data_IF_516780918836
#
_entry.id   IF_516780918836
#
_cell.length_a   1.000
_cell.length_b   1.000
_cell.length_c   1.000
_cell.angle_alpha   90.00
_cell.angle_beta   90.00
_cell.angle_gamma   90.00
#
_symmetry.space_group_name_H-M   'P 1'
#
loop_
_entity.id
_entity.type
_entity.pdbx_description
1 polymer ?
#
# COMPACT_ATOMS: atom_id res chain seq x y z
N UNK A 1 8.43 -7.04 -49.79
CA UNK A 1 8.48 -6.58 -48.49
C UNK A 1 6.99 -5.60 -48.16
N UNK A 2 6.66 -6.42 -47.19
CA UNK A 2 5.59 -5.66 -46.63
C UNK A 2 5.53 -4.59 -45.85
N UNK A 3 5.16 -3.28 -46.19
CA UNK A 3 5.48 -2.31 -45.24
C UNK A 3 4.69 -2.20 -44.50
N UNK A 4 5.50 -2.76 -43.17
CA UNK A 4 5.05 -2.29 -41.72
C UNK A 4 4.32 -1.23 -41.69
N UNK A 5 2.97 -0.93 -41.43
CA UNK A 5 2.35 0.39 -41.21
C UNK A 5 3.11 1.15 -39.75
N UNK A 6 3.49 2.25 -39.40
CA UNK A 6 4.70 3.15 -38.29
C UNK A 6 3.50 2.09 -36.91
N UNK A 7 4.28 1.26 -36.07
CA UNK A 7 3.53 0.87 -35.05
C UNK A 7 3.27 2.11 -34.35
N UNK A 8 2.13 2.72 -33.37
CA UNK A 8 2.14 3.82 -32.74
C UNK A 8 3.02 3.77 -31.39
N UNK A 9 3.23 4.51 -31.28
CA UNK A 9 4.18 4.83 -29.96
C UNK A 9 3.48 5.48 -28.86
N UNK A 10 3.57 5.01 -27.79
CA UNK A 10 2.77 6.35 -26.59
C UNK A 10 3.97 7.00 -26.19
N UNK A 11 3.71 8.07 -25.62
CA UNK A 11 4.37 8.84 -24.56
C UNK A 11 4.41 8.10 -23.49
N UNK A 12 3.56 7.53 -22.73
CA UNK A 12 3.73 6.83 -21.40
C UNK A 12 2.74 5.47 -21.24
N UNK A 13 3.56 4.47 -20.98
CA UNK A 13 2.44 3.29 -20.45
C UNK A 13 2.95 3.34 -19.10
N UNK A 14 1.65 3.19 -17.93
CA UNK A 14 1.63 2.70 -16.53
C UNK A 14 1.12 1.26 -16.50
N UNK A 15 1.91 1.00 -15.69
CA UNK A 15 1.84 -0.39 -15.44
C UNK A 15 1.73 -0.66 -13.55
N UNK A 16 0.03 -1.37 -13.38
CA UNK A 16 -0.49 -0.77 -11.90
C UNK A 16 -1.40 0.15 -11.59
N UNK A 17 -2.95 0.02 -12.09
CA UNK A 17 -4.09 1.06 -11.86
C UNK A 17 -4.09 0.43 -10.23
N UNK A 18 -3.55 0.92 -8.95
CA UNK A 18 -3.75 0.96 -7.93
C UNK A 18 -3.96 2.98 -7.60
N UNK A 19 -3.80 3.12 -6.94
CA UNK A 19 -3.95 4.36 -6.49
C UNK A 19 -3.37 5.27 -6.93
N UNK A 20 -1.93 5.32 -6.81
CA UNK A 20 -1.16 6.16 -7.71
C UNK A 20 -0.91 5.92 -8.97
N UNK A 21 -1.07 4.68 -9.82
CA UNK A 21 -1.47 5.05 -11.07
C UNK A 21 -2.69 5.41 -11.77
N UNK A 22 -3.48 4.71 -10.56
CA UNK A 22 -4.87 6.12 -11.16
C UNK A 22 -4.60 7.67 -11.03
N UNK A 23 -3.83 7.94 -10.03
CA UNK A 23 -4.18 9.39 -9.48
C UNK A 23 -2.83 10.02 -11.45
N UNK A 24 -1.64 8.97 -11.54
CA UNK A 24 -1.47 9.47 -12.78
C UNK A 24 -1.87 9.31 -14.20
N UNK A 25 -2.92 8.69 -14.05
CA UNK A 25 -3.61 8.64 -15.22
C UNK A 25 -4.71 9.13 -14.80
N UNK A 26 -5.41 10.32 -13.66
CA UNK A 26 -6.00 11.01 -13.82
C UNK A 26 -5.45 12.70 -14.19
N UNK A 27 -4.11 12.74 -13.72
CA UNK A 27 -3.49 13.54 -13.75
C UNK A 27 -3.13 13.88 -15.55
N UNK A 28 -3.00 12.85 -16.15
CA UNK A 28 -2.85 12.47 -17.27
C UNK A 28 -4.00 12.77 -18.43
N UNK A 29 -5.24 12.54 -18.28
CA UNK A 29 -6.13 12.84 -18.87
C UNK A 29 -6.48 14.07 -19.75
N UNK A 30 -6.06 15.11 -18.52
CA UNK A 30 -6.62 16.79 -19.41
C UNK A 30 -5.30 16.97 -20.43
N UNK A 31 -4.19 16.23 -20.13
CA UNK A 31 -2.81 16.81 -21.00
C UNK A 31 -3.52 16.64 -22.34
N UNK A 32 -3.79 16.89 -23.56
CA UNK A 32 -4.28 17.08 -24.81
C UNK A 32 -3.09 16.11 -25.93
N UNK A 33 -2.03 16.74 -25.65
CA UNK A 33 -0.27 16.61 -26.30
C UNK A 33 0.19 15.27 -25.53
N UNK A 34 -0.36 14.43 -24.64
CA UNK A 34 0.22 13.91 -23.93
C UNK A 34 -0.51 12.25 -24.65
N UNK A 35 0.32 11.12 -24.98
CA UNK A 35 -0.56 10.38 -25.20
C UNK A 35 -0.27 9.03 -24.45
N UNK A 36 -1.40 8.68 -23.38
CA UNK A 36 -1.18 7.65 -22.39
C UNK A 36 -1.87 6.68 -22.35
N UNK A 37 -1.23 5.30 -21.82
CA UNK A 37 -2.27 4.32 -21.46
C UNK A 37 -1.85 3.24 -20.30
N UNK A 38 -3.22 3.03 -19.56
CA UNK A 38 -2.77 2.25 -18.22
C UNK A 38 -3.21 0.72 -18.25
N UNK A 39 -2.31 0.02 -18.03
CA UNK A 39 -2.69 -1.26 -18.14
C UNK A 39 -2.59 -1.91 -16.69
N UNK A 40 -3.75 -2.67 -16.31
CA UNK A 40 -3.53 -3.88 -15.10
C UNK A 40 -4.03 -5.24 -15.21
N UNK A 41 -3.77 -6.19 -14.29
CA UNK A 41 -4.05 -7.64 -14.55
C UNK A 41 -5.47 -7.46 -14.32
N UNK A 42 -6.18 -6.97 -12.97
CA UNK A 42 -7.68 -7.10 -12.60
C UNK A 42 -8.27 -6.42 -13.54
N UNK A 43 -9.75 -6.44 -13.23
CA UNK A 43 -10.71 -6.92 -13.45
C UNK A 43 -11.78 -5.22 -13.68
N UNK A 44 -10.95 -4.60 -12.73
CA UNK A 44 -11.39 -3.10 -12.46
C UNK A 44 -10.53 -2.84 -11.02
N UNK A 45 -10.55 -1.51 -10.59
CA UNK A 45 -10.23 -0.96 -8.98
C UNK A 45 -10.99 -1.43 -7.96
N UNK A 46 -10.11 -1.70 -7.21
CA UNK A 46 -10.70 -2.38 -5.80
C UNK A 46 -9.21 -2.21 -4.74
N UNK A 47 -9.50 -1.47 -4.17
CA UNK A 47 -8.75 -1.46 -3.11
C UNK A 47 -8.56 -2.42 -1.70
N UNK A 48 -7.98 -2.97 -1.59
CA UNK A 48 -7.87 -3.97 -0.33
C UNK A 48 -9.52 -4.09 0.36
N UNK A 49 -9.56 -4.67 -0.72
CA UNK A 49 -10.83 -5.42 -0.44
C UNK A 49 -10.98 -6.45 1.18
N UNK A 50 -10.01 -7.45 1.18
CA UNK A 50 -10.23 -8.15 2.30
C UNK A 50 -9.74 -7.71 3.29
N UNK A 51 -9.68 -6.31 3.76
CA UNK A 51 -9.58 -5.55 5.16
C UNK A 51 -10.41 -3.91 4.85
N UNK A 52 -11.52 -4.19 3.82
CA UNK A 52 -12.48 -3.40 3.99
C UNK A 52 -13.68 -3.38 5.01
N UNK A 53 -13.06 -3.39 6.34
CA UNK A 53 -14.10 -3.54 7.44
C UNK A 53 -15.14 -2.03 7.59
N UNK A 54 -16.12 -2.23 8.31
CA UNK A 54 -17.17 -1.15 7.78
C UNK A 54 -17.13 -0.23 9.24
N UNK A 55 -16.72 0.61 8.50
CA UNK A 55 -16.69 2.09 9.94
C UNK A 55 -15.25 2.68 9.84
N UNK A 56 -14.42 1.98 9.00
CA UNK A 56 -12.77 2.15 8.70
C UNK A 56 -12.79 3.27 7.66
N UNK A 57 -11.77 4.35 8.63
CA UNK A 57 -11.48 5.49 8.37
C UNK A 57 -10.23 5.59 7.31
N UNK A 58 -9.77 6.48 6.23
CA UNK A 58 -8.64 7.01 6.21
C UNK A 58 -7.76 7.05 7.06
N UNK A 59 -6.24 7.52 7.37
CA UNK A 59 -5.73 8.03 8.62
C UNK A 59 -4.86 9.32 7.95
N UNK A 60 -5.66 9.91 6.73
CA UNK A 60 -5.40 10.99 5.77
C UNK A 60 -6.50 11.74 5.58
N UNK A 61 -6.28 12.83 5.65
CA UNK A 61 -7.55 13.65 4.98
C UNK A 61 -7.54 13.61 3.78
N UNK A 62 -9.02 14.35 4.01
CA UNK A 62 -10.10 13.79 1.95
C UNK A 62 -9.16 14.78 0.84
N UNK A 63 -8.20 15.64 1.02
CA UNK A 63 -6.96 16.62 0.32
C UNK A 63 -6.24 15.08 0.08
N UNK A 64 -5.68 14.26 0.54
CA UNK A 64 -5.13 12.80 -0.31
C UNK A 64 -5.82 12.27 -1.06
N UNK A 65 -6.89 13.01 -1.91
CA UNK A 65 -7.06 12.37 -3.17
C UNK A 65 -6.04 11.63 -4.27
N UNK A 66 -6.83 11.01 -5.41
CA UNK A 66 -5.99 11.35 -6.60
C UNK A 66 -4.87 12.68 -6.92
N UNK A 67 -5.72 13.91 -7.05
CA UNK A 67 -5.28 14.90 -7.74
C UNK A 67 -5.35 15.95 -7.09
N UNK A 68 -6.07 16.25 -5.86
CA UNK A 68 -6.13 17.96 -5.45
C UNK A 68 -5.07 18.33 -5.14
N UNK A 69 -4.36 17.69 -4.68
CA UNK A 69 -2.55 18.52 -4.36
C UNK A 69 -1.79 18.93 -5.37
N UNK A 70 -1.94 18.27 -6.79
CA UNK A 70 -1.64 18.94 -7.98
C UNK A 70 -2.41 20.41 -8.42
N UNK A 71 -3.79 19.84 -8.99
CA UNK A 71 -4.80 20.14 -9.46
C UNK A 71 -5.71 20.61 -8.66
N UNK A 72 -6.11 21.39 -7.69
CA UNK A 72 -6.95 21.87 -7.13
C UNK A 72 -8.25 21.74 -7.52
N UNK A 73 -8.75 22.19 -9.34
CA UNK A 73 -9.64 22.43 -9.64
C UNK A 73 -10.16 21.35 -10.67
N UNK A 74 -9.45 20.38 -10.56
CA UNK A 74 -9.44 19.01 -11.37
C UNK A 74 -11.26 18.10 -10.76
N UNK A 75 -11.78 17.98 -11.98
CA UNK A 75 -13.02 17.58 -12.14
C UNK A 75 -13.09 15.51 -11.42
N UNK A 76 -11.80 15.69 -11.27
CA UNK A 76 -11.40 13.91 -10.66
C UNK A 76 -11.42 13.98 -9.36
N UNK A 77 -11.65 15.18 -8.61
CA UNK A 77 -11.38 15.71 -6.87
C UNK A 77 -12.63 14.60 -6.09
N UNK A 78 -11.69 14.58 -5.09
CA UNK A 78 -12.92 13.59 -4.33
C UNK A 78 -13.86 14.73 -3.82
N UNK A 79 -14.00 15.62 -3.85
CA UNK A 79 -15.22 16.95 -3.95
C UNK A 79 -16.26 16.78 -4.81
N UNK A 80 -15.73 16.64 -6.07
CA UNK A 80 -16.15 16.06 -7.32
C UNK A 80 -16.96 15.23 -7.57
N UNK A 81 -16.10 14.29 -7.09
CA UNK A 81 -16.81 12.61 -6.29
C UNK A 81 -18.45 12.76 -5.70
N UNK A 82 -17.90 13.64 -4.24
CA UNK A 82 -19.27 13.47 -3.18
C UNK A 82 -20.21 14.25 -3.36
N UNK A 83 -19.97 15.23 -4.73
CA UNK A 83 -21.05 16.11 -5.31
C UNK A 83 -21.99 15.45 -6.48
N UNK A 84 -20.92 14.57 -7.09
CA UNK A 84 -21.65 13.98 -8.02
C UNK A 84 -22.60 12.63 -7.54
N UNK A 85 -22.15 12.07 -6.44
CA UNK A 85 -22.72 10.77 -5.20
C UNK A 85 -24.11 11.50 -4.59
N UNK A 86 -23.82 12.93 -4.51
CA UNK A 86 -25.40 13.26 -3.62
C UNK A 86 -24.49 13.18 -2.40
N UNK A 87 -23.12 13.23 -1.75
CA UNK A 87 -22.88 12.91 -0.55
C UNK A 87 -22.28 14.39 0.44
N UNK A 88 -22.23 15.38 -0.40
CA UNK A 88 -20.86 16.29 -0.47
C UNK A 88 -21.59 17.30 0.54
N UNK A 89 -22.57 17.66 1.17
CA UNK A 89 -23.48 17.63 2.69
C UNK A 89 -23.58 16.90 3.47
N UNK A 90 -23.88 15.66 3.48
CA UNK A 90 -23.61 14.74 4.54
C UNK A 90 -22.08 14.88 5.03
N UNK A 91 -20.99 15.30 4.07
CA UNK A 91 -19.64 14.99 4.07
C UNK A 91 -19.43 16.18 5.18
N UNK A 92 -19.66 17.29 4.35
CA UNK A 92 -19.71 18.24 5.69
C UNK A 92 -20.14 18.52 7.00
N UNK A 93 -21.61 18.07 7.22
CA UNK A 93 -21.83 17.75 8.02
C UNK A 93 -21.35 17.21 9.26
N UNK A 94 -20.81 15.77 8.91
CA UNK A 94 -20.12 14.98 9.65
C UNK A 94 -18.99 15.68 10.22
N UNK A 95 -18.48 17.12 9.37
CA UNK A 95 -17.47 17.21 10.05
C UNK A 95 -15.99 16.63 10.45
N UNK A 96 -15.81 15.70 9.27
CA UNK A 96 -14.39 14.57 9.86
C UNK A 96 -14.13 15.52 8.44
N UNK A 97 -12.41 15.17 8.39
CA UNK A 97 -11.71 15.38 7.05
C UNK A 97 -11.32 14.01 6.75
N UNK A 98 -11.77 12.75 7.06
CA UNK A 98 -11.60 11.61 6.95
C UNK A 98 -12.74 10.48 6.73
N UNK A 99 -12.11 10.24 5.20
CA UNK A 99 -13.04 9.50 4.48
C UNK A 99 -13.19 8.20 4.71
N UNK A 100 -14.29 7.41 4.78
CA UNK A 100 -14.80 6.04 4.72
C UNK A 100 -13.57 5.16 3.80
N UNK A 101 -12.76 4.28 4.38
CA UNK A 101 -12.09 3.49 3.07
C UNK A 101 -13.02 3.10 2.08
N UNK A 102 -14.37 2.60 2.32
CA UNK A 102 -15.57 2.31 1.25
C UNK A 102 -15.62 3.48 0.66
N UNK A 103 -15.55 4.83 1.17
CA UNK A 103 -16.09 5.66 0.34
C UNK A 103 -15.05 6.34 -0.64
N UNK A 104 -13.68 6.39 -0.51
CA UNK A 104 -12.82 6.02 -0.71
C UNK A 104 -12.27 5.44 -2.50
N UNK A 105 -12.73 4.09 -1.97
CA UNK A 105 -12.56 2.82 -2.93
C UNK A 105 -13.80 3.24 -3.70
N UNK A 106 -14.91 3.50 -3.78
CA UNK A 106 -15.63 4.13 -4.55
C UNK A 106 -14.99 5.25 -5.23
N UNK A 107 -14.67 6.15 -4.78
CA UNK A 107 -14.24 7.39 -6.05
C UNK A 107 -13.39 6.75 -6.56
N UNK A 108 -12.35 6.27 -5.64
CA UNK A 108 -11.50 5.69 -7.08
C UNK A 108 -12.37 4.91 -8.08
N UNK A 109 -12.99 3.79 -7.61
CA UNK A 109 -13.62 3.57 -8.75
C UNK A 109 -14.63 4.63 -9.90
N UNK A 110 -15.13 5.28 -9.23
CA UNK A 110 -16.02 6.49 -10.04
C UNK A 110 -14.91 7.52 -10.89
N UNK A 111 -14.05 7.67 -10.50
CA UNK A 111 -12.45 8.08 -11.56
C UNK A 111 -12.41 7.03 -12.83
N UNK A 112 -11.91 5.84 -11.95
CA UNK A 112 -11.42 4.87 -13.06
C UNK A 112 -12.63 4.74 -14.19
N UNK A 113 -13.97 4.65 -13.91
CA UNK A 113 -15.25 4.76 -14.74
C UNK A 113 -15.06 5.68 -15.69
N UNK A 114 -14.24 7.05 -15.74
CA UNK A 114 -14.46 8.29 -16.42
C UNK A 114 -12.87 8.19 -17.56
N UNK A 115 -12.08 7.44 -17.03
CA UNK A 115 -10.70 7.67 -17.59
C UNK A 115 -11.03 6.74 -19.00
N UNK A 116 -10.75 7.04 -20.44
CA UNK A 116 -10.49 6.47 -21.38
C UNK A 116 -9.02 5.53 -21.36
N UNK A 117 -7.82 5.99 -20.65
CA UNK A 117 -7.02 5.53 -20.93
C UNK A 117 -6.73 4.20 -20.32
N UNK A 118 -7.23 3.61 -19.59
CA UNK A 118 -7.17 2.05 -19.29
C UNK A 118 -7.61 1.05 -19.39
N UNK A 119 -6.86 0.21 -19.08
CA UNK A 119 -6.87 -1.25 -19.55
C UNK A 119 -6.99 -2.21 -18.99
N UNK A 120 -7.97 -2.69 -18.15
CA UNK A 120 -7.90 -3.86 -17.21
C UNK A 120 -7.86 -5.08 -18.19
N UNK A 121 -7.58 -6.15 -17.02
CA UNK A 121 -7.10 -7.34 -17.43
C UNK A 121 -5.78 -7.81 -18.59
N UNK A 122 -4.85 -6.81 -18.12
CA UNK A 122 -3.38 -6.88 -18.94
C UNK A 122 -2.65 -6.98 -18.16
N UNK A 123 -1.70 -8.06 -18.11
CA UNK A 123 -0.73 -8.88 -17.29
C UNK A 123 0.88 -8.30 -18.12
N UNK A 124 1.40 -7.16 -17.35
CA UNK A 124 2.65 -7.15 -18.02
C UNK A 124 3.70 -8.13 -17.53
N UNK A 125 3.98 -8.24 -18.88
CA UNK A 125 5.18 -10.15 -18.26
C UNK A 125 6.92 -9.29 -18.43
N UNK A 126 6.87 -8.60 -19.63
CA UNK A 126 8.44 -7.96 -20.09
C UNK A 126 8.55 -6.39 -20.72
N UNK A 127 9.57 -5.68 -20.28
CA UNK A 127 9.73 -4.65 -20.46
C UNK A 127 11.02 -4.59 -21.55
N UNK A 128 11.46 -4.32 -22.53
CA UNK A 128 12.70 -4.63 -23.64
C UNK A 128 12.78 -3.11 -23.94
N UNK A 129 14.30 -3.30 -24.61
CA UNK A 129 14.54 -1.95 -25.23
C UNK A 129 14.21 -2.49 -27.21
N UNK A 130 13.60 -1.49 -27.52
CA UNK A 130 13.61 -1.49 -29.02
C UNK A 130 13.74 -0.14 -29.65
N UNK A 131 15.23 0.35 -30.12
CA UNK A 131 15.83 1.13 -30.45
C UNK A 131 15.72 2.53 -29.06
N UNK A 132 15.18 3.51 -29.44
CA UNK A 132 14.58 4.98 -28.98
C UNK A 132 13.45 4.57 -28.11
N UNK A 133 12.75 3.63 -28.27
CA UNK A 133 11.61 3.24 -27.59
C UNK A 133 11.88 1.61 -26.27
N UNK A 134 10.62 1.97 -25.68
CA UNK A 134 10.56 0.19 -24.80
C UNK A 134 9.74 -0.32 -25.26
N UNK A 135 9.24 -1.25 -25.31
CA UNK A 135 8.11 -2.75 -25.55
C UNK A 135 8.10 -2.95 -24.54
N UNK A 136 6.81 -2.97 -24.21
CA UNK A 136 5.89 -3.48 -23.06
C UNK A 136 5.20 -4.66 -23.53
N UNK A 137 5.25 -6.09 -23.50
CA UNK A 137 4.38 -7.27 -23.51
C UNK A 137 3.49 -7.30 -22.56
N UNK A 138 2.49 -7.71 -22.75
CA UNK A 138 1.36 -8.02 -22.48
C UNK A 138 0.69 -9.18 -22.55
N UNK A 139 0.47 -10.02 -21.27
CA UNK A 139 -0.36 -11.26 -21.81
C UNK A 139 -2.42 -10.27 -21.26
N UNK A 140 -3.15 -10.79 -22.20
CA UNK A 140 -4.43 -10.77 -22.12
C UNK A 140 -4.78 -11.79 -21.92
N UNK A 141 -5.59 -11.23 -20.60
CA UNK A 141 -6.67 -12.46 -19.50
C UNK A 141 -7.99 -12.07 -19.89
N UNK A 142 -8.30 -13.39 -19.96
CA UNK A 142 -10.20 -13.68 -19.39
C UNK A 142 -10.54 -13.55 -18.04
N UNK A 143 -11.84 -14.38 -18.11
CA UNK A 143 -12.54 -13.56 -16.52
C UNK A 143 -12.19 -14.29 -15.24
N UNK A 144 -11.55 -15.36 -16.00
CA UNK A 144 -10.74 -16.67 -15.17
C UNK A 144 -9.17 -16.03 -14.85
N UNK A 145 -8.87 -15.44 -14.97
CA UNK A 145 -6.84 -15.45 -15.36
C UNK A 145 -6.29 -15.82 -16.32
N UNK A 146 -6.60 -16.65 -17.11
CA UNK A 146 -6.07 -17.72 -18.20
C UNK A 146 -5.98 -16.05 -19.56
N UNK A 147 -4.04 -16.33 -20.02
CA UNK A 147 -4.13 -15.68 -20.74
C UNK A 147 -5.03 -16.09 -22.19
N UNK A 148 -5.45 -15.18 -22.81
CA UNK A 148 -5.82 -15.62 -24.10
C UNK A 148 -4.79 -15.28 -25.17
N UNK A 149 -4.48 -14.28 -25.27
CA UNK A 149 -3.53 -14.11 -26.23
C UNK A 149 -2.18 -12.72 -25.56
N UNK A 150 -1.06 -12.29 -26.45
CA UNK A 150 -0.36 -11.60 -26.35
C UNK A 150 -0.75 -9.89 -27.25
N UNK A 151 -0.15 -8.62 -26.29
CA UNK A 151 -0.32 -7.79 -26.74
C UNK A 151 1.22 -7.15 -26.61
N UNK A 152 1.67 -6.06 -27.67
CA UNK A 152 2.51 -5.65 -27.35
C UNK A 152 2.11 -3.76 -27.46
N UNK A 153 3.30 -2.92 -26.75
CA UNK A 153 3.07 -1.70 -26.68
C UNK A 153 4.16 -0.89 -26.91
N UNK A 154 4.32 -0.01 -27.66
CA UNK A 154 5.57 0.82 -27.77
C UNK A 154 5.22 2.20 -27.38
N UNK A 155 6.30 2.38 -26.39
CA UNK A 155 6.28 3.57 -25.80
C UNK A 155 7.58 4.63 -25.40
N UNK A 156 7.72 5.88 -24.87
CA UNK A 156 8.59 6.52 -24.60
C UNK A 156 9.01 6.23 -23.14
N UNK A 157 7.89 6.12 -22.42
CA UNK A 157 8.28 6.12 -21.07
C UNK A 157 7.21 4.83 -20.29
N UNK A 158 8.02 4.31 -19.69
CA UNK A 158 7.16 3.28 -18.90
C UNK A 158 7.06 3.52 -17.17
N UNK A 159 5.90 4.05 -16.92
CA UNK A 159 5.62 4.31 -14.99
C UNK A 159 5.34 2.81 -14.42
N UNK A 160 5.83 2.51 -13.88
CA UNK A 160 5.68 1.04 -12.61
C UNK A 160 4.84 1.64 -11.22
N UNK A 161 3.41 1.31 -11.54
CA UNK A 161 2.98 1.92 -10.06
C UNK A 161 2.62 -0.10 -9.49
N UNK A 162 3.31 -1.00 -9.34
CA UNK A 162 3.01 -2.18 -9.24
C UNK A 162 2.48 -2.26 -7.68
N UNK A 163 2.63 -1.83 -6.78
CA UNK A 163 2.04 -2.13 -5.59
C UNK A 163 3.02 -2.83 -4.47
N UNK A 164 1.87 -3.58 -3.61
CA UNK A 164 3.12 -4.14 -2.79
C UNK A 164 1.98 -5.59 -2.96
N UNK A 165 2.32 -6.59 -2.43
CA UNK A 165 1.93 -7.98 -2.37
C UNK A 165 1.88 -8.49 -0.25
N UNK A 166 0.63 -9.19 0.39
CA UNK A 166 1.00 -9.59 1.52
C UNK A 166 2.26 -10.06 1.60
N UNK A 167 2.72 -9.93 2.75
CA UNK A 167 4.17 -10.81 3.50
C UNK A 167 3.42 -11.68 4.46
N UNK A 168 3.49 -12.71 4.72
CA UNK A 168 3.71 -13.56 5.31
C UNK A 168 5.22 -14.27 6.12
N UNK A 169 5.27 -13.84 7.59
CA UNK A 169 6.95 -14.66 7.90
C UNK A 169 6.84 -16.50 7.04
N UNK A 170 7.87 -16.95 7.10
CA UNK A 170 7.83 -18.30 6.34
C UNK A 170 7.25 -19.34 7.48
N UNK A 171 7.48 -19.72 8.76
CA UNK A 171 6.46 -20.66 9.06
C UNK A 171 5.24 -20.57 8.98
N UNK A 172 4.78 -19.46 8.82
CA UNK A 172 3.39 -19.22 8.76
C UNK A 172 3.11 -19.25 7.22
N UNK A 173 3.78 -18.58 6.31
CA UNK A 173 3.96 -19.00 4.83
C UNK A 173 3.75 -20.42 4.41
N UNK A 174 4.21 -21.60 5.18
CA UNK A 174 4.67 -23.06 4.99
C UNK A 174 2.73 -23.35 5.49
N UNK A 175 2.33 -22.98 6.58
CA UNK A 175 0.92 -23.50 6.91
C UNK A 175 -0.08 -23.16 6.31
N UNK A 176 -0.08 -21.46 5.60
CA UNK A 176 -0.91 -21.35 4.59
C UNK A 176 -0.99 -21.85 3.45
N UNK A 177 0.01 -22.47 2.95
CA UNK A 177 0.11 -23.04 1.53
C UNK A 177 -0.42 -24.87 1.74
N UNK A 178 -0.19 -25.04 3.15
CA UNK A 178 -0.68 -26.34 3.39
C UNK A 178 -2.42 -26.80 3.40
N UNK A 179 -2.96 -27.95 2.52
CA UNK A 179 -4.35 -28.03 2.60
C UNK A 179 -4.78 -28.33 4.26
N UNK A 180 -4.42 -27.70 5.44
CA UNK A 180 -4.45 -28.06 6.43
C UNK A 180 -5.78 -27.76 7.28
N UNK A 181 -5.85 -28.60 8.00
CA UNK A 181 -7.48 -28.05 8.71
C UNK A 181 -8.11 -26.68 9.42
N UNK A 182 -6.90 -26.37 10.09
CA UNK A 182 -6.56 -24.56 10.71
C UNK A 182 -6.67 -23.83 10.06
N UNK A 183 -7.31 -22.29 9.84
CA UNK A 183 -6.67 -21.74 8.91
C UNK A 183 -5.54 -20.20 9.22
N UNK A 184 -4.67 -20.44 8.18
CA UNK A 184 -3.44 -19.68 8.47
C UNK A 184 -3.78 -18.62 7.68
N UNK A 185 -4.24 -17.10 7.58
CA UNK A 185 -4.50 -16.20 6.32
C UNK A 185 -3.49 -14.57 6.61
N UNK A 186 -3.07 -14.57 5.87
CA UNK A 186 -2.89 -12.92 5.58
C UNK A 186 -3.96 -12.32 6.00
N UNK A 187 -4.45 -11.05 6.71
CA UNK A 187 -5.07 -9.95 6.78
C UNK A 187 -5.63 -8.95 5.28
N UNK A 188 -4.96 -9.71 4.57
CA UNK A 188 -5.47 -9.05 3.22
C UNK A 188 -6.58 -10.13 2.41
N UNK A 189 -6.66 -11.13 3.30
CA UNK A 189 -7.79 -12.48 3.30
C UNK A 189 -9.04 -12.28 4.13
N UNK A 190 -8.89 -11.47 5.25
CA UNK A 190 -9.68 -11.58 5.90
C UNK A 190 -11.17 -12.01 6.06
N UNK A 191 -11.64 -10.69 5.39
CA UNK A 191 -12.96 -10.68 5.03
C UNK A 191 -14.02 -11.71 4.76
N UNK A 192 -13.42 -11.91 3.40
CA UNK A 192 -13.93 -13.22 2.45
C UNK A 192 -13.66 -14.87 3.60
N UNK A 193 -12.93 -14.95 4.68
CA UNK A 193 -13.00 -15.57 5.37
C UNK A 193 -12.81 -15.65 6.54
N UNK A 194 -13.26 -14.48 7.23
CA UNK A 194 -14.43 -14.11 8.64
C UNK A 194 -15.03 -15.15 9.65
N UNK A 195 -15.66 -15.65 8.69
CA UNK A 195 -16.61 -16.82 9.16
C UNK A 195 -15.94 -17.74 9.62
N UNK A 196 -15.05 -18.56 9.23
CA UNK A 196 -13.76 -20.11 9.24
C UNK A 196 -13.33 -19.78 10.74
N UNK A 197 -13.01 -18.10 10.68
CA UNK A 197 -11.95 -17.82 11.68
C UNK A 197 -13.38 -17.80 13.52
N UNK A 198 -14.32 -17.21 13.00
CA UNK A 198 -14.79 -17.20 14.28
C UNK A 198 -15.64 -18.64 14.65
N UNK A 199 -15.61 -19.79 13.75
CA UNK A 199 -15.61 -21.44 14.42
C UNK A 199 -14.87 -21.84 14.37
N UNK A 200 -13.42 -21.25 14.36
CA UNK A 200 -12.55 -21.88 15.09
C UNK A 200 -12.15 -22.01 16.35
N UNK A 201 -12.99 -21.39 17.42
CA UNK A 201 -12.80 -21.67 18.99
C UNK A 201 -11.74 -20.84 19.55
N UNK A 202 -10.52 -20.20 18.76
CA UNK A 202 -9.81 -19.68 18.94
C UNK A 202 -8.83 -19.10 18.03
N UNK A 203 -8.58 -17.79 18.01
CA UNK A 203 -8.19 -17.12 16.79
C UNK A 203 -7.04 -16.32 17.61
N UNK A 204 -5.76 -15.87 16.69
CA UNK A 204 -4.65 -15.50 17.12
C UNK A 204 -4.38 -14.12 16.07
N UNK A 205 -4.22 -13.50 16.17
CA UNK A 205 -3.63 -11.83 15.39
C UNK A 205 -1.60 -12.12 15.57
N UNK A 206 -1.18 -12.13 14.29
CA UNK A 206 -0.27 -11.28 14.77
C UNK A 206 -0.16 -10.30 13.77
N UNK A 207 0.80 -9.41 14.58
CA UNK A 207 1.04 -7.92 14.10
C UNK A 207 0.91 -6.71 14.99
N UNK A 208 1.36 -5.33 14.46
CA UNK A 208 1.52 -4.56 15.28
C UNK A 208 0.96 -2.97 15.06
N UNK A 209 0.42 -2.91 13.46
CA UNK A 209 0.14 -1.95 12.72
C UNK A 209 -1.32 -1.88 12.59
N UNK A 210 -2.26 -0.98 11.94
CA UNK A 210 -3.30 -0.25 11.80
C UNK A 210 -4.45 -1.90 11.50
N UNK A 211 -3.71 -2.66 10.43
CA UNK A 211 -4.35 -4.00 9.89
C UNK A 211 -4.93 -4.70 11.25
N UNK A 212 -3.84 -5.16 11.85
CA UNK A 212 -3.73 -5.77 13.04
C UNK A 212 -4.53 -5.61 14.47
N UNK A 213 -4.76 -4.14 14.32
CA UNK A 213 -5.40 -3.42 15.40
C UNK A 213 -6.93 -3.52 14.94
N UNK A 214 -7.28 -3.29 13.80
CA UNK A 214 -8.43 -3.70 12.98
C UNK A 214 -9.48 -4.71 12.57
N UNK A 215 -8.36 -5.57 12.47
CA UNK A 215 -9.14 -7.03 12.69
C UNK A 215 -8.95 -7.27 14.29
N UNK A 216 -8.55 -7.17 15.13
CA UNK A 216 -8.32 -7.59 16.11
C UNK A 216 -10.06 -6.90 16.92
N UNK A 217 -10.14 -5.71 16.93
CA UNK A 217 -11.38 -5.35 17.26
C UNK A 217 -12.47 -5.57 16.75
N UNK A 218 -12.20 -6.04 15.57
CA UNK A 218 -13.30 -6.26 14.68
C UNK A 218 -14.14 -7.78 14.98
N UNK A 219 -12.48 -9.00 15.05
CA UNK A 219 -12.99 -9.84 15.67
C UNK A 219 -13.30 -10.03 17.34
N UNK A 220 -12.89 -9.24 17.94
CA UNK A 220 -13.36 -9.25 19.24
C UNK A 220 -14.73 -8.79 19.85
N UNK A 221 -15.31 -8.05 18.60
CA UNK A 221 -16.55 -7.41 18.61
C UNK A 221 -17.79 -8.85 18.54
N UNK A 222 -17.36 -9.80 17.73
CA UNK A 222 -18.46 -10.81 17.38
C UNK A 222 -17.66 -12.16 18.24
N UNK A 223 -16.76 -12.56 18.47
CA UNK A 223 -16.40 -13.70 18.95
C UNK A 223 -16.63 -13.39 20.75
N UNK A 224 -16.09 -12.47 21.02
CA UNK A 224 -16.97 -12.60 22.52
C UNK A 224 -18.15 -13.15 22.91
N UNK A 225 -19.36 -12.51 22.46
CA UNK A 225 -20.49 -13.51 22.61
C UNK A 225 -20.90 -14.83 22.44
N UNK A 226 -20.08 -15.38 21.67
CA UNK A 226 -20.10 -16.68 20.97
C UNK A 226 -18.94 -17.30 22.09
N UNK A 227 -18.18 -17.05 22.72
CA UNK A 227 -17.07 -17.53 23.93
C UNK A 227 -15.58 -18.05 23.14
N UNK A 228 -15.46 -17.36 21.72
CA UNK A 228 -14.22 -17.39 21.37
C UNK A 228 -13.38 -16.60 21.45
N UNK A 229 -12.39 -17.40 21.74
CA UNK A 229 -10.65 -16.22 22.32
C UNK A 229 -9.93 -15.85 21.11
N UNK A 230 -9.77 -14.72 21.49
CA UNK A 230 -8.91 -13.96 20.36
C UNK A 230 -7.76 -13.03 21.14
N UNK A 231 -6.78 -13.63 20.53
CA UNK A 231 -5.47 -12.76 21.34
C UNK A 231 -4.99 -12.23 20.38
N UNK A 232 -3.94 -11.61 20.80
CA UNK A 232 -3.07 -10.01 20.05
C UNK A 232 -1.92 -10.08 20.03
N UNK A 233 -0.82 -10.93 19.32
CA UNK A 233 0.30 -10.69 19.60
C UNK A 233 1.25 -10.09 18.16
N UNK A 234 2.39 -9.38 19.27
CA UNK A 234 3.57 -8.68 18.61
C UNK A 234 4.46 -8.06 19.00
N UNK A 235 5.52 -8.69 17.76
CA UNK A 235 7.14 -8.40 18.07
C UNK A 235 7.44 -7.26 18.93
N UNK A 236 6.78 -6.24 18.48
CA UNK A 236 6.80 -4.76 18.89
C UNK A 236 6.84 -4.21 20.22
N UNK A 237 7.69 -4.31 20.99
CA UNK A 237 7.58 -3.62 22.23
C UNK A 237 6.55 -3.11 23.18
N UNK A 238 5.33 -2.29 22.35
CA UNK A 238 4.31 -1.92 22.95
C UNK A 238 3.32 -1.80 21.69
N UNK A 239 2.06 -1.53 21.51
CA UNK A 239 1.29 -1.28 20.44
C UNK A 239 1.55 0.26 20.44
N UNK A 240 1.77 0.81 19.41
CA UNK A 240 2.43 2.04 19.49
C UNK A 240 1.47 3.04 18.28
N UNK A 241 1.19 4.42 18.70
CA UNK A 241 0.52 5.09 17.99
C UNK A 241 0.82 5.25 16.72
N UNK A 242 0.51 6.09 15.77
CA UNK A 242 0.90 6.78 14.98
C UNK A 242 0.82 8.15 15.15
N UNK A 243 2.64 8.67 14.71
CA UNK A 243 2.67 9.64 15.23
C UNK A 243 2.34 10.78 14.08
N UNK A 244 0.99 11.19 14.09
CA UNK A 244 0.24 12.24 13.31
C UNK A 244 0.54 14.08 13.95
N UNK A 245 1.47 14.11 14.32
CA UNK A 245 1.45 15.78 14.53
C UNK A 245 2.21 16.45 13.52
N UNK A 246 1.73 17.97 13.48
CA UNK A 246 1.73 19.17 12.47
C UNK A 246 3.36 18.96 11.92
N UNK A 247 4.30 18.87 12.86
CA UNK A 247 6.01 19.08 12.69
C UNK A 247 6.28 17.44 12.27
N UNK A 248 5.87 16.45 12.52
CA UNK A 248 6.01 15.19 11.83
C UNK A 248 5.35 14.91 10.57
N UNK A 249 4.21 15.64 10.25
CA UNK A 249 3.76 15.78 8.99
C UNK A 249 5.11 16.27 8.07
N UNK A 250 5.32 16.84 8.44
CA UNK A 250 6.30 18.11 7.53
C UNK A 250 7.56 17.18 7.06
N UNK A 251 7.45 15.71 7.06
CA UNK A 251 8.40 14.90 6.81
C UNK A 251 8.26 14.11 5.68
N UNK A 252 6.87 14.19 5.43
CA UNK A 252 6.09 13.94 4.03
C UNK A 252 6.42 15.79 3.07
N UNK A 253 7.61 15.38 2.76
CA UNK A 253 7.66 16.84 2.05
C UNK A 253 9.11 16.67 0.93
N UNK A 254 9.30 17.76 -0.02
CA UNK A 254 10.41 17.31 -0.87
C UNK A 254 11.59 17.45 -0.63
N UNK A 255 11.58 18.51 0.70
CA UNK A 255 12.46 18.24 1.65
C UNK A 255 13.40 17.50 2.48
N UNK A 256 12.22 17.14 3.20
CA UNK A 256 12.79 15.55 3.70
C UNK A 256 13.08 14.77 2.65
N UNK A 257 12.28 14.32 1.35
CA UNK A 257 12.43 13.41 0.64
C UNK A 257 14.75 13.72 0.19
N UNK A 258 14.62 14.96 -0.10
CA UNK A 258 15.93 14.93 -0.46
C UNK A 258 17.01 14.48 0.67
N UNK A 259 16.80 15.14 1.90
CA UNK A 259 17.71 14.79 3.13
C UNK A 259 17.96 13.14 2.94
N UNK A 260 17.01 12.56 3.35
CA UNK A 260 16.71 11.19 2.97
C UNK A 260 17.38 10.33 1.63
N UNK A 261 17.23 10.76 0.29
CA UNK A 261 17.90 10.21 -0.56
C UNK A 261 19.16 10.73 -0.57
N UNK A 262 19.86 11.72 0.07
CA UNK A 262 21.48 11.76 0.15
C UNK A 262 21.92 10.91 1.29
N UNK A 263 21.20 10.21 2.15
CA UNK A 263 22.01 9.70 3.28
C UNK A 263 22.90 8.44 2.47
N UNK A 264 23.94 7.73 3.03
CA UNK A 264 24.44 6.48 3.08
C UNK A 264 22.54 5.12 3.45
N UNK A 265 23.12 4.17 2.15
CA UNK A 265 22.19 3.01 2.13
C UNK A 265 21.77 2.91 3.66
N UNK A 266 22.84 2.41 4.66
CA UNK A 266 22.62 2.06 5.72
C UNK A 266 22.20 3.11 6.86
N UNK A 267 22.01 4.21 6.55
CA UNK A 267 21.12 5.40 7.46
C UNK A 267 19.93 5.66 7.03
N UNK A 268 19.70 5.32 5.16
CA UNK A 268 18.39 5.37 5.28
C UNK A 268 17.50 4.05 5.72
N UNK A 269 17.91 2.42 5.68
CA UNK A 269 17.69 1.76 6.53
C UNK A 269 17.44 1.79 7.47
N UNK A 270 18.47 2.17 8.61
CA UNK A 270 18.15 2.50 9.87
C UNK A 270 16.94 3.91 10.07
N UNK A 271 17.13 4.48 9.29
CA UNK A 271 15.14 5.36 9.26
C UNK A 271 14.65 4.78 9.26
N UNK A 272 14.09 4.25 8.33
CA UNK A 272 13.08 3.78 7.83
C UNK A 272 12.78 2.58 9.17
N UNK A 273 13.42 2.05 9.52
CA UNK A 273 13.27 1.07 10.97
C UNK A 273 12.56 2.13 11.87
N UNK A 274 13.40 3.34 11.98
CA UNK A 274 12.88 4.01 13.64
C UNK A 274 11.52 4.69 13.18
N UNK A 275 11.20 5.29 12.52
CA UNK A 275 10.20 5.79 11.20
C UNK A 275 9.00 5.79 11.37
N UNK A 276 8.87 4.21 11.65
CA UNK A 276 8.00 3.61 11.38
C UNK A 276 6.66 3.37 11.95
N UNK A 277 6.42 4.40 13.14
CA UNK A 277 5.64 5.15 13.54
C UNK A 277 4.49 6.21 13.07
N UNK A 278 5.45 7.02 12.00
CA UNK A 278 4.68 7.89 11.11
C UNK A 278 4.01 7.49 10.29
N UNK A 279 4.02 5.92 9.61
CA UNK A 279 2.78 5.27 9.12
C UNK A 279 2.61 4.13 8.92
N UNK A 280 2.98 3.53 10.36
CA UNK A 280 2.88 1.74 10.51
C UNK A 280 2.25 2.11 12.05
N UNK A 281 1.93 3.10 12.53
CA UNK A 281 1.57 3.08 13.61
C UNK A 281 -0.33 2.67 14.01
N UNK A 282 -0.77 2.59 14.93
CA UNK A 282 -1.89 2.55 14.78
C UNK A 282 -3.25 3.99 15.20
N UNK A 283 -3.86 4.12 14.65
CA UNK A 283 -4.80 5.81 15.01
C UNK A 283 -4.99 5.58 16.25
N UNK A 284 -4.83 6.89 16.75
CA UNK A 284 -5.43 6.84 18.74
C UNK A 284 -6.54 6.38 18.44
N UNK A 285 -7.37 7.25 17.91
CA UNK A 285 -9.35 6.56 18.00
C UNK A 285 -9.09 5.17 18.49
N UNK A 286 -8.61 4.79 17.12
CA UNK A 286 -8.36 2.91 17.14
C UNK A 286 -8.07 2.30 18.71
N UNK A 287 -7.12 2.57 19.07
CA UNK A 287 -6.53 2.58 20.57
C UNK A 287 -7.59 2.89 21.73
N UNK A 288 -8.19 4.03 21.97
CA UNK A 288 -8.68 4.00 22.40
C UNK A 288 -10.59 2.89 22.42
N UNK A 289 -11.02 3.01 21.27
CA UNK A 289 -12.40 2.26 21.01
C UNK A 289 -11.86 1.04 21.44
N UNK A 290 -10.86 0.17 20.50
CA UNK A 290 -9.84 -1.26 21.61
C UNK A 290 -9.95 -1.20 22.59
N UNK A 291 -9.34 -0.43 23.56
CA UNK A 291 -9.57 -0.32 25.08
C UNK A 291 -10.92 0.01 25.42
N UNK A 292 -11.62 0.87 25.37
CA UNK A 292 -13.34 0.87 25.69
C UNK A 292 -14.06 -0.49 25.26
N UNK A 293 -13.76 -1.46 24.12
CA UNK A 293 -14.03 -2.60 24.44
C UNK A 293 -13.58 -3.28 25.11
N UNK A 294 -12.13 -3.56 25.51
CA UNK A 294 -11.76 -4.40 26.35
C UNK A 294 -12.48 -4.24 27.65
N UNK A 295 -12.57 -3.09 28.29
CA UNK A 295 -12.83 -2.41 29.21
C UNK A 295 -14.03 -2.97 29.38
N UNK A 296 -15.53 -2.53 28.89
CA UNK A 296 -16.57 -2.80 28.78
C UNK A 296 -16.76 -4.86 29.09
N UNK A 297 -16.12 -5.72 28.40
CA UNK A 297 -15.75 -7.11 28.37
C UNK A 297 -15.66 -7.13 29.65
N UNK A 298 -14.76 -6.58 30.24
CA UNK A 298 -14.59 -6.94 31.47
C UNK A 298 -15.38 -6.47 33.02
N UNK A 299 -16.14 -5.69 32.39
CA UNK A 299 -17.05 -5.21 33.13
C UNK A 299 -17.61 -6.53 33.97
N UNK A 300 -18.38 -6.17 35.43
CA UNK A 300 -18.61 -6.98 36.32
C UNK A 300 -18.24 -8.12 36.99
N UNK A 301 -16.47 -8.54 36.52
CA UNK A 301 -15.91 -9.29 37.38
C UNK A 301 -15.74 -10.16 36.05
N UNK A 302 -16.29 -10.05 34.80
CA UNK A 302 -16.06 -11.16 34.06
C UNK A 302 -14.49 -11.07 33.44
N UNK A 303 -14.07 -12.29 33.55
CA UNK A 303 -12.68 -12.66 32.72
C UNK A 303 -12.68 -12.40 31.09
N UNK A 304 -11.68 -11.38 31.07
CA UNK A 304 -11.32 -11.01 29.29
C UNK A 304 -11.23 -12.32 28.91
N UNK A 305 -11.69 -12.83 27.47
CA UNK A 305 -11.64 -13.50 26.19
C UNK A 305 -10.60 -13.37 25.26
N UNK A 306 -9.15 -12.80 25.81
CA UNK A 306 -7.76 -12.25 25.27
C UNK A 306 -6.78 -11.84 25.68
N UNK A 307 -5.90 -12.59 24.95
CA UNK A 307 -4.28 -11.49 25.74
C UNK A 307 -3.43 -10.67 24.44
N UNK A 308 -2.72 -9.79 25.41
CA UNK A 308 -2.67 -8.93 24.53
C UNK A 308 -0.99 -9.05 24.76
N UNK A 309 -0.19 -9.87 23.58
CA UNK A 309 1.42 -9.84 24.06
C UNK A 309 1.94 -8.89 23.13
N UNK A 310 3.06 -8.60 23.94
CA UNK A 310 3.74 -7.39 23.21
C UNK A 310 5.24 -7.81 23.59
N UNK A 311 6.43 -7.40 22.43
CA UNK A 311 7.68 -7.94 22.95
C UNK A 311 7.99 -8.90 22.54
N UNK A 312 6.80 -9.71 22.10
CA UNK A 312 6.67 -11.39 21.89
C UNK A 312 6.67 -11.81 20.23
N UNK A 313 7.69 -12.22 19.52
CA UNK A 313 7.48 -12.57 18.28
C UNK A 313 7.57 -14.12 18.25
N UNK A 314 6.24 -14.50 17.13
CA UNK A 314 6.17 -16.30 16.70
C UNK A 314 7.61 -16.40 15.97
N UNK A 315 8.61 -17.25 16.62
CA UNK A 315 9.61 -17.97 15.70
C UNK A 315 9.22 -18.77 15.26
N UNK A 316 8.28 -19.89 15.62
CA UNK A 316 8.18 -21.27 14.18
C UNK A 316 6.52 -21.67 14.61
N UNK A 317 6.22 -21.86 13.94
CA UNK A 317 4.46 -22.39 14.55
C UNK A 317 4.34 -24.00 13.21
N UNK A 318 3.20 -24.41 13.91
CA UNK A 318 3.29 -26.13 13.56
C UNK A 318 1.66 -26.01 13.63
N UNK A 319 1.37 -27.22 12.89
CA UNK A 319 -0.19 -28.00 13.11
C UNK A 319 -0.29 -28.60 14.29
N UNK A 320 -1.22 -29.16 15.56
CA UNK A 320 -1.44 -30.03 15.75
C UNK A 320 -2.61 -30.13 16.62
N UNK A 321 -2.92 -31.83 15.75
CA UNK A 321 -4.66 -31.96 15.55
C UNK A 321 -5.39 -30.82 14.71
N UNK A 322 -6.10 -30.51 14.97
CA UNK A 322 -7.31 -29.46 14.37
C UNK A 322 -6.90 -27.74 14.88
N UNK A 323 -5.84 -27.71 15.04
CA UNK A 323 -5.34 -26.32 15.63
C UNK A 323 -3.95 -25.82 15.15
N UNK A 324 -3.21 -25.02 15.67
CA UNK A 324 -2.30 -24.66 15.40
C UNK A 324 -1.31 -24.03 16.66
N UNK A 325 0.35 -24.95 16.73
CA UNK A 325 0.84 -24.24 18.10
C UNK A 325 2.01 -23.05 17.31
N UNK A 326 2.17 -22.02 18.09
CA UNK A 326 2.79 -20.70 17.88
C UNK A 326 4.01 -21.25 19.11
N UNK A 327 5.21 -20.78 18.68
CA UNK A 327 6.59 -20.89 19.34
C UNK A 327 6.32 -19.47 19.33
N UNK A 328 6.36 -18.72 20.60
CA UNK A 328 6.44 -17.41 21.02
C UNK A 328 7.54 -17.28 21.82
N UNK A 329 8.66 -16.22 21.47
CA UNK A 329 9.73 -16.00 22.04
C UNK A 329 9.37 -14.40 22.67
N UNK A 330 9.82 -13.99 23.74
CA UNK A 330 9.67 -12.85 24.83
C UNK A 330 10.80 -12.13 24.07
N UNK A 331 11.18 -10.86 23.24
CA UNK A 331 12.68 -10.50 23.58
C UNK A 331 13.28 -9.69 24.81
N UNK A 332 12.63 -9.27 25.25
CA UNK A 332 12.75 -8.02 26.74
C UNK A 332 13.18 -9.76 28.21
N UNK A 333 12.61 -10.80 28.17
CA UNK A 333 12.75 -11.49 28.77
C UNK A 333 13.74 -12.24 29.14
N UNK A 334 13.55 -13.09 27.11
CA UNK A 334 14.39 -14.83 26.55
C UNK A 334 13.44 -15.44 26.77
N UNK A 335 12.08 -15.31 27.66
CA UNK A 335 10.97 -16.16 28.12
C UNK A 335 10.86 -17.17 26.62
N UNK A 336 10.64 -18.13 26.79
CA UNK A 336 9.46 -18.96 25.38
C UNK A 336 8.50 -19.94 26.12
N UNK A 337 7.47 -19.49 25.18
CA UNK A 337 6.57 -20.37 25.32
C UNK A 337 5.88 -21.11 23.95
N UNK A 338 4.78 -21.89 24.37
CA UNK A 338 4.03 -22.61 23.47
C UNK A 338 2.25 -21.97 23.24
N UNK A 339 2.02 -21.20 22.71
CA UNK A 339 0.84 -20.89 22.24
C UNK A 339 -0.15 -21.23 21.39
N UNK A 340 -1.44 -22.19 21.98
CA UNK A 340 -2.51 -23.31 21.26
C UNK A 340 -3.28 -21.98 20.52
N UNK A 341 -3.71 -22.67 19.69
CA UNK A 341 -5.04 -21.43 18.62
C UNK A 341 -5.20 -22.07 17.33
N UNK A 342 -6.65 -21.89 17.56
CA UNK A 342 -7.60 -22.95 16.14
C UNK A 342 -7.18 -21.78 15.06
N UNK A 343 -7.13 -20.77 15.00
CA UNK A 343 -6.89 -19.99 13.65
C UNK A 343 -5.99 -18.74 14.26
N UNK A 344 -4.68 -18.69 12.70
CA UNK A 344 -4.26 -17.36 12.63
C UNK A 344 -4.69 -16.14 11.65
N UNK A 345 -4.71 -15.14 12.21
CA UNK A 345 -4.56 -13.99 10.81
C UNK A 345 -3.30 -13.03 11.35
N UNK A 346 -2.58 -13.43 9.99
CA UNK A 346 -1.45 -12.37 10.34
C UNK A 346 -1.27 -11.23 9.22
N UNK A 347 -1.17 -10.24 10.03
CA UNK A 347 -1.23 -8.92 10.17
C UNK A 347 0.33 -8.64 9.41
N UNK A 348 1.11 -8.84 8.90
CA UNK A 348 2.37 -9.07 9.33
C UNK A 348 2.89 -8.00 8.03
N UNK A 349 2.27 -7.42 7.11
CA UNK A 349 2.21 -6.02 6.52
C UNK A 349 2.56 -6.69 4.89
N UNK A 350 3.21 -6.23 4.20
CA UNK A 350 3.31 -6.11 2.58
C UNK A 350 4.89 -5.80 2.07
N UNK A 351 5.09 -6.08 1.08
CA UNK A 351 6.82 -6.16 0.79
C UNK A 351 6.40 -5.76 -0.90
N UNK A 352 6.88 -5.15 -1.38
CA UNK A 352 7.14 -4.32 -2.66
C UNK A 352 6.70 -5.67 -4.10
N UNK A 353 6.17 -5.31 -5.35
CA UNK A 353 6.37 -6.80 -5.51
C UNK A 353 7.67 -6.33 -6.32
N UNK A 354 7.88 -7.84 -6.84
CA UNK A 354 9.00 -7.88 -7.40
C UNK A 354 8.99 -7.57 -9.13
N UNK A 355 9.83 -6.84 -9.44
CA UNK A 355 9.74 -5.99 -10.81
C UNK A 355 10.72 -7.24 -12.22
N UNK A 356 10.35 -8.46 -11.84
CA UNK A 356 10.92 -9.24 -12.71
C UNK A 356 10.54 -8.85 -14.40
N UNK A 357 9.44 -8.30 -14.46
CA UNK A 357 9.45 -7.93 -15.76
C UNK A 357 10.50 -6.51 -16.53
N UNK A 358 11.68 -6.51 -15.65
CA UNK A 358 12.79 -5.48 -15.66
C UNK A 358 13.56 -6.36 -16.40
N UNK A 359 13.61 -7.85 -15.77
CA UNK A 359 14.62 -8.60 -16.43
C UNK A 359 15.69 -8.37 -17.88
N UNK A 360 14.84 -8.51 -18.68
CA UNK A 360 15.06 -8.08 -19.95
C UNK A 360 16.02 -6.65 -20.50
N UNK A 361 16.17 -6.17 -19.36
CA UNK A 361 17.33 -4.86 -19.04
C UNK A 361 17.96 -4.68 -18.26
N UNK A 362 18.28 -5.44 -17.70
CA UNK A 362 19.14 -6.25 -17.19
C UNK A 362 20.15 -4.93 -15.76
N UNK A 363 21.81 -4.69 -16.53
CA UNK A 363 22.68 -3.92 -15.92
C UNK A 363 22.17 -2.46 -16.11
N UNK A 364 21.38 -2.15 -17.19
CA UNK A 364 20.81 -0.60 -17.31
C UNK A 364 19.54 -0.22 -16.35
N UNK A 365 19.52 -1.24 -15.40
CA UNK A 365 18.73 -0.92 -14.33
C UNK A 365 19.47 -0.89 -12.87
N UNK A 366 19.07 0.78 -12.59
CA UNK A 366 19.99 1.10 -11.43
C UNK A 366 19.59 0.30 -10.16
N UNK A 367 20.12 -0.54 -9.34
CA UNK A 367 20.34 -1.18 -8.26
C UNK A 367 21.20 -0.54 -7.27
N UNK A 368 20.78 -1.24 -5.52
CA UNK A 368 21.40 -0.24 -4.38
C UNK A 368 22.59 -2.10 -4.22
N UNK A 369 22.84 -1.61 -3.11
CA UNK A 369 23.51 -2.99 -2.92
C UNK A 369 22.88 -4.14 -1.90
N UNK A 370 21.51 -4.09 -1.95
CA UNK A 370 20.80 -5.11 -1.70
C UNK A 370 20.21 -5.51 -2.76
N UNK A 371 20.43 -4.88 -4.02
CA UNK A 371 19.47 -5.67 -4.54
C UNK A 371 18.14 -4.59 -5.08
N UNK A 372 17.88 -3.58 -4.37
CA UNK A 372 16.47 -3.22 -4.76
C UNK A 372 16.89 -2.17 -5.69
N UNK A 373 15.47 -1.68 -6.46
CA UNK A 373 15.53 -0.71 -7.51
C UNK A 373 16.47 1.10 -6.87
N UNK A 374 17.18 0.97 -7.52
CA UNK A 374 18.08 2.53 -6.92
C UNK A 374 17.24 3.48 -7.56
N UNK A 375 16.05 4.05 -7.37
CA UNK A 375 14.91 5.15 -7.68
C UNK A 375 15.72 5.97 -7.17
N UNK A 376 16.27 6.97 -8.30
CA UNK A 376 16.56 8.49 -8.85
C UNK A 376 15.82 9.52 -7.95
N UNK A 377 15.60 10.53 -7.76
CA UNK A 377 14.77 12.25 -6.91
C UNK A 377 13.82 12.05 -7.99
N UNK A 378 13.78 12.27 -9.29
CA UNK A 378 12.63 12.38 -10.24
C UNK A 378 12.12 11.03 -11.12
N UNK A 379 11.86 9.98 -9.92
CA UNK A 379 11.68 8.53 -9.92
C UNK A 379 11.85 7.76 -10.68
N UNK A 380 13.07 8.42 -11.56
CA UNK A 380 13.84 7.12 -12.42
C UNK A 380 14.52 6.25 -11.85
N UNK A 381 14.28 4.97 -12.90
CA UNK A 381 15.51 3.90 -12.43
C UNK A 381 16.48 3.15 -13.33
N UNK A 382 16.83 4.02 -14.32
CA UNK A 382 17.34 3.80 -15.62
C UNK A 382 17.95 4.91 -15.97
N UNK A 383 19.34 5.07 -16.59
CA UNK A 383 20.17 6.35 -16.72
C UNK A 383 19.42 7.01 -17.99
N UNK A 384 18.54 6.66 -18.41
CA UNK A 384 18.20 7.22 -20.08
C UNK A 384 16.25 7.78 -19.60
N UNK A 385 16.27 7.94 -18.11
CA UNK A 385 14.90 8.66 -17.50
C UNK A 385 13.79 8.00 -18.29
N UNK A 386 13.69 6.53 -18.67
CA UNK A 386 12.52 6.35 -18.85
C UNK A 386 11.77 5.53 -18.02
N UNK A 387 12.15 4.65 -17.13
CA UNK A 387 11.60 4.23 -16.33
C UNK A 387 11.38 4.83 -15.18
N UNK A 388 10.35 5.10 -14.72
CA UNK A 388 9.50 5.77 -13.28
C UNK A 388 8.94 4.95 -12.66
N UNK A 389 9.17 4.69 -11.04
CA UNK A 389 8.69 3.84 -9.73
C UNK A 389 7.81 4.64 -9.00
N UNK A 390 6.50 4.10 -8.74
CA UNK A 390 5.93 5.26 -7.69
C UNK A 390 5.07 4.14 -6.97
N UNK A 391 5.42 4.38 -5.77
CA UNK A 391 4.67 3.40 -4.37
C UNK A 391 5.67 2.37 -4.02
N UNK A 392 6.91 2.04 -4.49
CA UNK A 392 7.65 1.18 -3.85
C UNK A 392 8.92 1.44 -3.19
N UNK A 393 8.88 2.70 -3.51
CA UNK A 393 10.79 3.40 -3.51
C UNK A 393 10.62 4.25 -2.03
N UNK A 394 10.19 3.71 -0.91
CA UNK A 394 10.12 3.79 0.36
C UNK A 394 11.65 3.71 0.62
N UNK A 395 12.67 2.45 0.57
CA UNK A 395 14.16 2.82 1.39
C UNK A 395 15.14 4.15 0.39
N UNK A 396 14.39 4.41 -0.84
CA UNK A 396 15.37 5.27 -1.41
C UNK A 396 14.51 7.11 -0.97
N UNK A 397 13.20 6.85 -1.15
CA UNK A 397 12.38 8.28 -0.76
C UNK A 397 11.59 8.47 0.90
N UNK A 398 12.23 7.29 1.79
CA UNK A 398 11.44 7.46 2.98
C UNK A 398 10.14 7.62 3.33
N UNK A 399 9.54 8.36 4.20
CA UNK A 399 8.38 8.32 4.03
C UNK A 399 7.08 8.86 2.82
N UNK A 400 7.40 9.51 2.26
CA UNK A 400 6.73 10.07 1.45
C UNK A 400 6.09 8.84 0.57
N UNK A 401 7.11 7.56 0.44
CA UNK A 401 6.47 7.17 -0.80
C UNK A 401 5.38 5.94 -0.64
N UNK A 402 4.65 5.51 0.62
CA UNK A 402 3.80 4.98 0.68
C UNK A 402 2.42 5.73 1.19
N UNK A 403 3.11 7.58 1.14
CA UNK A 403 1.44 8.13 1.27
C UNK A 403 1.17 8.59 0.09
N UNK A 404 -0.17 8.52 0.71
CA UNK A 404 -1.27 8.98 -0.27
C UNK A 404 -1.40 10.24 -0.64
N UNK A 405 -1.35 11.44 0.52
CA UNK A 405 -1.14 13.23 0.16
C UNK A 405 -0.10 13.28 -0.78
N UNK A 406 1.39 12.72 -0.91
CA UNK A 406 2.44 12.93 -1.89
C UNK A 406 2.29 12.30 -3.09
N UNK A 407 0.71 11.67 -3.19
CA UNK A 407 0.46 10.72 -4.86
C UNK A 407 0.10 11.89 -5.81
N UNK A 408 -0.36 12.59 -5.51
CA UNK A 408 -0.11 13.58 -6.86
C UNK A 408 0.76 14.73 -7.16
N UNK A 409 1.49 15.04 -5.70
CA UNK A 409 2.81 15.64 -5.92
C UNK A 409 3.95 14.88 -6.62
N UNK A 410 4.39 13.18 -6.96
CA UNK A 410 4.67 12.58 -7.09
C UNK A 410 4.42 12.43 -8.90
N UNK A 411 3.15 12.17 -8.86
CA UNK A 411 2.67 12.12 -10.52
C UNK A 411 2.63 13.28 -10.97
N UNK A 412 2.96 14.69 -10.61
CA UNK A 412 3.47 16.01 -11.20
C UNK A 412 4.65 16.07 -11.63
N UNK A 413 5.78 15.47 -11.09
CA UNK A 413 6.65 15.04 -11.02
C UNK A 413 7.07 14.09 -12.37
N UNK A 414 6.53 13.24 -12.32
CA UNK A 414 6.56 11.80 -13.46
C UNK A 414 6.15 12.72 -14.74
N UNK A 415 5.08 13.56 -14.42
CA UNK A 415 4.19 14.29 -15.87
C UNK A 415 5.36 15.23 -16.21
N UNK A 416 6.01 15.75 -15.88
CA UNK A 416 7.29 16.93 -15.79
C UNK A 416 8.15 16.45 -16.46
N UNK A 417 8.72 14.88 -15.79
CA UNK A 417 10.06 14.15 -17.02
C UNK A 417 9.08 13.61 -17.95
N UNK A 418 8.19 13.18 -18.27
CA UNK A 418 7.54 12.26 -19.53
C UNK A 418 7.04 13.62 -20.49
N UNK A 419 6.50 15.17 -20.35
CA UNK A 419 6.18 15.60 -21.34
C UNK A 419 7.45 16.84 -21.57
N UNK A 420 8.75 16.89 -20.60
CA UNK A 420 9.49 17.99 -20.71
C UNK A 420 9.42 19.48 -20.76
N UNK A 421 8.10 19.33 -19.38
CA UNK A 421 7.25 20.97 -19.18
C UNK A 421 6.67 20.57 -17.55
N UNK A 422 6.66 21.55 -16.93
CA UNK A 422 5.76 21.14 -15.80
C UNK A 422 4.37 21.50 -15.97
N UNK A 423 3.34 20.79 -16.42
CA UNK A 423 1.58 20.77 -16.68
C UNK A 423 1.61 20.98 -15.19
N UNK A 424 2.01 20.60 -14.02
CA UNK A 424 1.23 20.85 -13.09
C UNK A 424 2.53 21.60 -11.79
N UNK A 425 2.04 22.57 -11.52
CA UNK A 425 3.36 23.00 -10.25
C UNK A 425 3.37 22.06 -9.33
N UNK A 426 5.13 22.10 -9.08
CA UNK A 426 5.75 21.42 -8.51
C UNK A 426 6.43 22.03 -7.04
N UNK A 427 5.64 22.21 -5.99
CA UNK A 427 6.18 22.76 -4.84
C UNK A 427 7.48 22.00 -4.63
N UNK A 428 8.61 23.15 -4.22
CA UNK A 428 9.68 22.62 -3.71
C UNK A 428 9.97 22.59 -1.94
N UNK A 429 8.87 23.81 -1.82
CA UNK A 429 9.21 24.36 -0.47
C UNK A 429 8.29 23.90 0.37
N UNK A 430 7.78 23.22 1.32
CA UNK A 430 6.15 23.37 2.29
C UNK A 430 6.81 23.40 3.36
N UNK A 431 7.82 22.38 3.78
CA UNK A 431 7.90 22.26 5.59
C UNK A 431 8.44 23.98 6.09
N UNK A 432 8.28 24.09 7.20
CA UNK A 432 8.89 24.81 7.93
C UNK A 432 9.83 24.78 8.78
N UNK A 433 10.37 23.21 8.76
CA UNK A 433 11.39 22.39 9.42
C UNK A 433 12.76 22.95 8.01
N UNK A 434 13.94 22.68 8.55
CA UNK A 434 14.97 22.56 7.76
C UNK A 434 15.61 21.04 7.93
N UNK A 435 15.63 20.07 7.26
CA UNK A 435 15.84 19.58 7.54
C UNK A 435 17.78 19.53 7.11
N UNK A 436 18.37 18.65 8.11
CA UNK A 436 20.06 19.05 7.76
C UNK A 436 20.52 20.34 8.12
N UNK A 437 21.58 20.70 8.09
CA UNK A 437 22.68 21.93 8.23
C UNK A 437 22.17 22.71 7.01
N UNK A 438 21.90 24.12 7.37
CA UNK A 438 22.10 24.98 6.18
C UNK A 438 23.42 25.30 5.92
N UNK A 439 23.73 25.14 4.57
CA UNK A 439 24.78 25.28 3.87
C UNK A 439 25.33 26.56 4.77
N UNK A 440 27.16 26.45 5.08
CA UNK A 440 27.86 27.21 5.55
C UNK A 440 28.15 28.60 4.48
N UNK A 441 27.51 29.36 4.68
CA UNK A 441 27.83 31.00 3.76
C UNK A 441 28.99 31.17 3.90
#
# INVERSE_FOLDING_TARGET
MSAHAPQHVHDLVGIGIGPFGLGLAALAEPLADLDAVFVDQSDGFSWHPGVMIDGTTLQVPFLADLVTMADPTSRFSFLSYLKAAGRLYPFYIRESFYPLRSEYDAYCRWVAAQLGSLRWRRRALAIEEEGEHLLVTLAVLDAHGGTTRFEQLRTRHVALCLGTAPHLPHSLARLAAADGAAPVLHSAEYLPRKQELLEAGSVTVVGSGQSAAEVYRDLLTEAAPRGTRVDWVTRSERFFPMEYTKLTLEMTSPEYTDLHRALPESERDRLSRQQRALHKGISADLIDEIHELLYGLTAHGRELPSRLLTATAVTDAREDGDGIVLDLAHSLTGRTAEHRTGAVVAATGYRPRDADLLAPLGERIRRDGAGRLDVARDYTVDDAGRLHVLGTEEHTHGVTAPDLGFGAWRASTVLAAVTGGEPYPIERHIAFQTFGLPAAH
#
